data_IF_488449903699
#
_entry.id   IF_488449903699
#
_cell.length_a   1.000
_cell.length_b   1.000
_cell.length_c   1.000
_cell.angle_alpha   90.00
_cell.angle_beta   90.00
_cell.angle_gamma   90.00
#
_symmetry.space_group_name_H-M   'P 1'
#
loop_
_entity.id
_entity.type
_entity.pdbx_description
1 polymer ?
#
# COMPACT_ATOMS: atom_id res chain seq x y z
N UNK A 1 -5.54 4.83 -7.42
CA UNK A 1 -5.42 5.29 -6.25
C UNK A 1 -6.60 6.56 -5.42
N UNK A 2 -6.82 7.57 -6.27
CA UNK A 2 -7.01 8.97 -6.04
C UNK A 2 -8.54 8.73 -4.41
N UNK A 3 -9.12 7.65 -4.58
CA UNK A 3 -10.56 7.18 -3.62
C UNK A 3 -9.82 6.77 -2.35
N UNK A 4 -8.82 6.04 -2.63
CA UNK A 4 -7.88 5.35 -1.02
C UNK A 4 -7.24 6.38 -0.58
N UNK A 5 -6.52 7.37 -1.19
CA UNK A 5 -5.70 8.64 -0.74
C UNK A 5 -6.43 9.49 0.21
N UNK A 6 -7.85 9.95 -0.43
CA UNK A 6 -9.13 10.24 0.18
C UNK A 6 -9.35 9.42 1.50
N UNK A 7 -10.11 8.54 1.31
CA UNK A 7 -9.99 8.10 2.39
C UNK A 7 -8.83 7.74 3.86
N UNK A 8 -7.98 7.62 3.22
CA UNK A 8 -6.36 7.48 3.96
C UNK A 8 -6.32 8.80 4.73
N UNK A 9 -6.20 10.16 3.98
CA UNK A 9 -5.45 11.28 4.42
C UNK A 9 -7.02 12.10 4.80
N UNK A 10 -8.10 11.94 4.35
CA UNK A 10 -9.56 12.81 4.92
C UNK A 10 -10.25 12.49 5.80
N UNK A 11 -10.37 11.13 5.81
CA UNK A 11 -11.27 10.33 7.04
C UNK A 11 -10.35 9.23 7.74
N UNK A 12 -8.86 9.30 7.86
CA UNK A 12 -8.42 8.54 8.86
C UNK A 12 -8.09 7.29 8.67
N UNK A 13 -8.76 6.26 7.61
CA UNK A 13 -8.92 5.33 7.59
C UNK A 13 -7.47 4.71 6.67
N UNK A 14 -7.19 3.54 8.00
CA UNK A 14 -6.07 2.21 7.66
C UNK A 14 -6.14 1.91 6.29
N UNK A 15 -5.23 1.84 5.50
CA UNK A 15 -5.53 0.75 4.29
C UNK A 15 -4.26 0.11 4.23
N UNK A 16 -4.68 -1.40 3.89
CA UNK A 16 -3.86 -2.04 3.65
C UNK A 16 -4.19 -2.88 2.48
N UNK A 17 -3.22 -2.97 1.02
CA UNK A 17 -3.64 -3.19 -0.14
C UNK A 17 -2.29 -4.51 -0.44
N UNK A 18 -2.67 -5.47 -1.11
CA UNK A 18 -1.64 -6.13 -1.96
C UNK A 18 -2.01 -5.95 -3.33
N UNK A 19 -0.86 -5.79 -3.50
CA UNK A 19 -0.49 -5.94 -5.27
C UNK A 19 0.43 -6.04 -6.13
N UNK A 20 0.63 -6.52 -7.21
CA UNK A 20 1.70 -7.28 -8.08
C UNK A 20 2.24 -6.17 -9.00
N UNK A 21 1.47 -4.71 -8.91
CA UNK A 21 1.97 -3.39 -9.98
C UNK A 21 2.62 -2.55 -8.61
N UNK A 22 4.58 -2.43 -8.93
CA UNK A 22 4.97 -1.47 -8.79
C UNK A 22 4.58 -0.23 -7.72
N UNK A 23 3.98 0.36 -9.89
CA UNK A 23 3.74 1.68 -9.70
C UNK A 23 2.42 2.23 -8.42
N UNK A 24 1.81 1.35 -8.48
CA UNK A 24 0.91 1.51 -7.24
C UNK A 24 0.95 1.45 -5.51
N UNK A 25 2.05 0.46 -6.27
CA UNK A 25 3.07 0.48 -4.50
C UNK A 25 3.17 1.51 -3.82
N UNK A 26 3.99 2.44 -5.17
CA UNK A 26 5.32 3.19 -4.82
C UNK A 26 4.34 4.48 -4.56
N UNK A 27 2.79 4.88 -4.69
CA UNK A 27 2.35 5.49 -4.44
C UNK A 27 1.78 5.63 -2.89
N UNK A 28 1.96 4.41 -2.03
CA UNK A 28 1.53 4.60 -0.69
C UNK A 28 2.79 5.35 0.16
N UNK A 29 2.35 5.00 1.48
CA UNK A 29 2.83 5.54 2.27
C UNK A 29 4.61 4.80 3.00
N UNK A 30 4.10 3.22 2.55
CA UNK A 30 5.36 2.26 3.17
C UNK A 30 4.94 0.66 1.80
N UNK A 31 6.01 0.27 1.32
CA UNK A 31 5.45 -0.48 1.07
C UNK A 31 6.44 -2.07 1.91
N UNK A 32 5.72 -3.38 1.86
CA UNK A 32 6.12 -3.91 2.42
C UNK A 32 6.37 -5.37 1.32
N UNK A 33 7.40 -5.93 1.24
CA UNK A 33 8.05 -6.91 0.33
C UNK A 33 7.53 -8.30 0.80
N UNK A 34 7.28 -9.31 0.27
CA UNK A 34 6.65 -10.79 0.89
C UNK A 34 7.21 -11.58 -0.64
N UNK A 35 8.28 -12.20 0.33
CA UNK A 35 8.78 -13.69 -0.43
C UNK A 35 9.05 -14.86 0.47
N UNK A 36 8.23 -15.99 -0.25
CA UNK A 36 8.09 -17.48 0.25
C UNK A 36 7.76 -17.41 1.98
N UNK A 37 6.55 -16.27 1.94
CA UNK A 37 5.72 -16.16 3.36
C UNK A 37 6.73 -15.21 4.22
N UNK A 38 8.14 -14.70 3.77
CA UNK A 38 8.75 -14.09 4.96
C UNK A 38 8.91 -12.29 4.21
N UNK A 39 8.96 -11.78 5.21
CA UNK A 39 9.24 -10.20 4.96
C UNK A 39 10.44 -10.23 4.17
N UNK A 40 10.94 -9.79 3.26
CA UNK A 40 12.42 -9.06 2.52
C UNK A 40 12.20 -7.25 2.38
N UNK A 41 13.32 -6.79 2.79
CA UNK A 41 13.79 -5.53 2.17
C UNK A 41 14.01 -4.86 1.13
#
# INVERSE_FOLDING_TARGET
MELLHRLNKEEGRTIVMVTHNEEQAGQTSRTVRFFDGRQVQ
#
